data_IF_065716524090
#
_entry.id   IF_065716524090
#
_cell.length_a   1.000
_cell.length_b   1.000
_cell.length_c   1.000
_cell.angle_alpha   90.00
_cell.angle_beta   90.00
_cell.angle_gamma   90.00
#
_symmetry.space_group_name_H-M   'P 1'
#
loop_
_entity.id
_entity.type
_entity.pdbx_description
1 polymer ?
#
# COMPACT_ATOMS: atom_id res chain seq x y z
N UNK A 1 13.96 -10.81 -21.87
CA UNK A 1 13.20 -11.28 -20.25
C UNK A 1 14.16 -12.18 -20.07
N UNK A 2 15.22 -12.20 -18.79
CA UNK A 2 15.56 -13.46 -18.36
C UNK A 2 15.15 -14.38 -17.66
N UNK A 3 14.87 -15.76 -18.34
CA UNK A 3 13.95 -16.74 -18.30
C UNK A 3 14.89 -17.81 -16.62
N UNK A 4 15.96 -17.10 -16.22
CA UNK A 4 16.37 -17.12 -14.76
C UNK A 4 16.49 -16.75 -13.68
N UNK A 5 15.01 -15.74 -13.59
CA UNK A 5 14.05 -15.68 -12.49
C UNK A 5 13.75 -16.95 -11.67
N UNK A 6 14.40 -16.66 -10.48
CA UNK A 6 13.87 -17.79 -9.16
C UNK A 6 12.56 -17.02 -8.52
N UNK A 7 11.05 -17.32 -9.25
CA UNK A 7 10.49 -16.99 -8.53
C UNK A 7 9.97 -18.02 -7.46
N UNK A 8 10.45 -17.85 -6.39
CA UNK A 8 9.19 -18.94 -4.81
C UNK A 8 8.22 -19.03 -5.35
N UNK A 9 7.30 -18.89 -6.34
CA UNK A 9 6.06 -19.41 -6.31
C UNK A 9 5.81 -20.59 -7.45
N UNK A 10 7.28 -20.82 -8.54
CA UNK A 10 7.51 -21.81 -9.11
C UNK A 10 8.00 -22.85 -8.07
N UNK A 11 9.07 -22.90 -7.04
CA UNK A 11 9.14 -23.74 -5.95
C UNK A 11 7.78 -24.16 -5.03
N UNK A 12 6.94 -23.07 -4.78
CA UNK A 12 5.96 -23.72 -3.24
C UNK A 12 4.64 -24.12 -3.96
N UNK A 13 4.35 -24.07 -5.53
CA UNK A 13 3.31 -24.11 -6.28
C UNK A 13 3.23 -24.42 -7.80
N UNK A 14 3.83 -25.49 -8.10
CA UNK A 14 4.71 -25.26 -9.59
C UNK A 14 3.56 -25.72 -10.51
N UNK A 15 2.11 -25.97 -9.78
CA UNK A 15 1.03 -26.71 -10.98
C UNK A 15 0.42 -25.30 -11.24
N UNK A 16 0.60 -24.18 -10.42
CA UNK A 16 -0.09 -22.95 -10.89
C UNK A 16 1.11 -21.73 -10.94
N UNK A 17 1.72 -22.07 -11.09
CA UNK A 17 3.07 -21.48 -11.56
C UNK A 17 2.68 -21.11 -13.02
N UNK A 18 2.68 -19.39 -13.09
CA UNK A 18 3.06 -18.90 -14.15
C UNK A 18 3.62 -18.67 -14.68
N UNK A 19 4.70 -18.88 -16.35
CA UNK A 19 6.08 -18.51 -16.33
C UNK A 19 5.86 -16.68 -16.98
N UNK A 20 6.86 -15.61 -17.39
CA UNK A 20 6.80 -14.23 -17.91
C UNK A 20 6.15 -14.70 -19.17
N UNK A 21 6.81 -15.56 -20.38
CA UNK A 21 6.31 -15.48 -21.25
C UNK A 21 4.39 -15.99 -21.28
N UNK A 22 4.11 -16.28 -20.50
CA UNK A 22 3.01 -17.04 -20.28
C UNK A 22 2.03 -15.71 -19.94
N UNK A 23 2.17 -14.92 -18.76
CA UNK A 23 1.85 -14.17 -18.17
C UNK A 23 1.85 -12.48 -19.70
N UNK A 24 2.67 -12.38 -20.01
CA UNK A 24 2.48 -11.61 -21.12
C UNK A 24 2.05 -11.83 -22.52
N UNK A 25 1.57 -12.91 -22.76
CA UNK A 25 0.84 -14.14 -24.18
C UNK A 25 -0.50 -13.43 -23.24
N UNK A 26 -0.68 -13.87 -22.15
CA UNK A 26 -2.37 -13.88 -21.75
C UNK A 26 -2.84 -12.54 -21.40
N UNK A 27 -2.10 -11.22 -21.64
CA UNK A 27 -2.24 -9.99 -21.37
C UNK A 27 -2.56 -9.74 -22.79
N UNK A 28 -1.40 -9.82 -23.95
CA UNK A 28 -1.85 -9.60 -25.26
C UNK A 28 -3.14 -10.50 -25.78
N UNK A 29 -3.41 -11.77 -25.37
CA UNK A 29 -4.77 -12.23 -25.96
C UNK A 29 -5.69 -11.97 -25.21
N UNK A 30 -5.70 -11.16 -24.31
CA UNK A 30 -6.85 -10.80 -22.57
C UNK A 30 -8.41 -10.71 -23.36
N UNK A 31 -8.40 -10.16 -24.69
CA UNK A 31 -9.72 -10.18 -25.23
C UNK A 31 -9.97 -11.32 -25.70
N UNK A 32 -9.45 -12.13 -26.04
CA UNK A 32 -10.18 -13.64 -27.26
C UNK A 32 -9.79 -14.70 -26.26
N UNK A 33 -9.95 -14.63 -24.43
CA UNK A 33 -10.10 -15.98 -23.71
C UNK A 33 -11.19 -14.85 -22.31
N UNK A 34 -11.60 -15.92 -21.41
CA UNK A 34 -11.97 -15.41 -19.95
C UNK A 34 -11.52 -16.19 -19.11
N UNK A 35 -10.94 -15.59 -18.06
CA UNK A 35 -10.56 -16.82 -16.47
C UNK A 35 -11.85 -17.37 -16.52
N UNK A 36 -11.54 -18.63 -15.84
CA UNK A 36 -12.79 -19.10 -14.83
C UNK A 36 -12.05 -19.01 -13.38
N UNK A 37 -13.05 -20.02 -12.28
CA UNK A 37 -12.58 -19.44 -10.95
C UNK A 37 -11.35 -20.44 -10.73
N UNK A 38 -11.10 -21.71 -11.78
CA UNK A 38 -9.78 -22.28 -11.51
C UNK A 38 -8.46 -21.80 -11.44
N UNK A 39 -8.69 -20.34 -12.28
CA UNK A 39 -7.32 -20.12 -12.96
C UNK A 39 -7.04 -19.01 -11.52
N UNK A 40 -7.53 -19.39 -10.21
CA UNK A 40 -7.28 -18.27 -9.02
C UNK A 40 -5.78 -18.42 -8.50
N UNK A 41 -5.22 -19.61 -8.17
CA UNK A 41 -4.44 -19.72 -7.51
C UNK A 41 -3.33 -19.37 -9.01
N UNK A 42 -3.42 -19.92 -9.90
CA UNK A 42 -2.56 -19.59 -11.06
C UNK A 42 -2.50 -17.88 -11.12
N UNK A 43 -3.60 -17.12 -10.63
CA UNK A 43 -3.16 -15.41 -10.93
C UNK A 43 -2.36 -15.08 -9.68
N UNK A 44 -3.15 -15.85 -8.44
CA UNK A 44 -3.04 -15.30 -6.95
C UNK A 44 -2.20 -15.72 -6.29
N UNK A 45 -1.18 -16.39 -6.59
CA UNK A 45 0.16 -16.86 -6.40
C UNK A 45 1.07 -15.81 -6.15
N UNK A 46 1.01 -14.82 -6.93
CA UNK A 46 2.35 -13.97 -7.29
C UNK A 46 1.41 -12.56 -6.08
N UNK A 47 2.53 -12.05 -4.99
CA UNK A 47 2.86 -11.83 -4.40
C UNK A 47 3.18 -10.25 -4.54
N UNK A 48 3.41 -10.14 -5.90
CA UNK A 48 3.94 -8.65 -6.90
C UNK A 48 5.46 -7.80 -5.81
N UNK A 49 6.07 -9.01 -5.36
CA UNK A 49 7.35 -8.48 -5.27
C UNK A 49 8.27 -7.74 -5.85
N UNK A 50 8.18 -8.01 -7.64
CA UNK A 50 8.44 -7.13 -8.02
C UNK A 50 10.07 -7.70 -9.14
N UNK A 51 10.04 -9.12 -8.65
CA UNK A 51 11.96 -9.45 -8.34
C UNK A 51 11.74 -9.76 -10.12
N UNK A 52 10.15 -10.47 -10.81
CA UNK A 52 10.53 -10.98 -12.03
C UNK A 52 10.47 -9.81 -13.13
N UNK A 53 10.04 -8.78 -12.52
CA UNK A 53 9.86 -8.05 -13.58
C UNK A 53 8.62 -7.99 -14.12
N UNK A 54 7.67 -8.92 -14.48
CA UNK A 54 6.47 -8.98 -14.98
C UNK A 54 5.41 -9.00 -13.63
N UNK A 55 5.69 -8.30 -12.56
CA UNK A 55 4.59 -7.63 -11.80
C UNK A 55 3.36 -6.97 -11.52
N UNK A 56 3.88 -6.37 -12.98
CA UNK A 56 2.81 -5.05 -13.08
C UNK A 56 1.37 -5.71 -14.08
N UNK A 57 2.10 -6.35 -15.14
CA UNK A 57 1.14 -7.12 -15.69
C UNK A 57 0.57 -8.53 -15.54
N UNK A 58 0.88 -9.04 -14.54
CA UNK A 58 0.09 -10.09 -13.29
C UNK A 58 -0.51 -9.13 -12.74
N UNK A 59 -1.05 -7.96 -12.41
CA UNK A 59 -1.55 -7.08 -11.32
C UNK A 59 -2.61 -7.09 -12.64
N UNK A 60 -2.41 -6.50 -13.71
CA UNK A 60 -3.18 -6.57 -14.69
C UNK A 60 -4.34 -7.81 -14.99
N UNK A 61 -3.72 -8.92 -15.35
CA UNK A 61 -4.46 -10.37 -15.08
C UNK A 61 -5.70 -10.62 -13.82
N UNK A 62 -5.21 -9.92 -12.87
CA UNK A 62 -5.72 -10.32 -11.30
C UNK A 62 -7.17 -8.89 -11.77
N UNK A 63 -6.48 -7.90 -12.12
CA UNK A 63 -8.07 -6.78 -12.89
C UNK A 63 -8.76 -7.84 -13.65
N UNK A 64 -8.54 -8.73 -14.74
CA UNK A 64 -8.96 -9.34 -15.91
C UNK A 64 -9.72 -10.04 -15.33
N UNK A 65 -9.57 -11.09 -14.22
CA UNK A 65 -9.79 -12.36 -13.50
C UNK A 65 -10.92 -11.72 -12.75
N UNK A 66 -11.53 -10.83 -12.28
CA UNK A 66 -12.28 -9.78 -11.31
C UNK A 66 -13.74 -9.60 -12.79
N UNK A 67 -13.09 -8.89 -13.66
CA UNK A 67 -13.47 -8.33 -14.77
C UNK A 67 -14.73 -9.37 -15.21
N UNK A 68 -13.56 -10.82 -16.05
CA UNK A 68 -14.46 -12.09 -16.26
C UNK A 68 -15.49 -12.60 -14.99
N UNK A 69 -15.70 -11.79 -14.09
CA UNK A 69 -16.77 -12.32 -13.27
C UNK A 69 -16.96 -13.52 -12.04
N UNK A 70 -15.43 -13.57 -11.61
CA UNK A 70 -14.90 -14.48 -10.89
C UNK A 70 -14.72 -13.65 -9.49
N UNK A 71 -14.80 -14.67 -8.16
CA UNK A 71 -14.95 -14.18 -7.04
C UNK A 71 -13.52 -14.95 -6.13
N UNK A 72 -13.13 -13.79 -5.71
CA UNK A 72 -12.08 -13.85 -4.18
C UNK A 72 -13.16 -14.29 -3.03
N UNK A 73 -12.44 -15.43 -2.17
CA UNK A 73 -13.32 -15.42 -0.91
C UNK A 73 -12.94 -14.25 -0.01
N UNK A 74 -13.69 -13.49 0.81
CA UNK A 74 -13.91 -12.10 1.48
C UNK A 74 -13.48 -11.19 0.92
N UNK A 75 -13.58 -10.95 -0.20
CA UNK A 75 -13.51 -9.69 -1.14
C UNK A 75 -14.16 -8.55 -0.95
N UNK A 76 -16.11 -9.26 -1.02
CA UNK A 76 -16.85 -8.16 -1.09
C UNK A 76 -17.12 -7.54 0.65
N UNK A 77 -16.27 -8.29 1.94
CA UNK A 77 -16.57 -8.44 2.82
C UNK A 77 -15.74 -7.04 3.39
N UNK A 78 -14.48 -7.16 2.64
CA UNK A 78 -13.37 -6.38 2.50
C UNK A 78 -13.64 -5.02 1.95
N UNK A 79 -14.07 -5.42 0.72
CA UNK A 79 -14.92 -3.99 0.13
C UNK A 79 -15.73 -3.19 0.63
N UNK A 80 -17.01 -3.65 1.53
CA UNK A 80 -17.82 -3.08 2.27
C UNK A 80 -17.12 -2.47 3.75
N UNK A 81 -16.00 -2.95 3.91
CA UNK A 81 -15.27 -2.45 5.67
C UNK A 81 -14.36 -1.30 4.91
N UNK A 82 -13.92 -1.62 3.44
CA UNK A 82 -13.10 -0.18 3.25
C UNK A 82 -14.05 1.48 2.64
N UNK A 83 -15.35 0.49 2.19
CA UNK A 83 -15.68 1.68 1.40
C UNK A 83 -16.63 2.60 2.57
N UNK A 84 -16.91 1.72 3.80
CA UNK A 84 -17.80 2.30 5.03
C UNK A 84 -16.46 2.69 6.10
N UNK A 85 -15.38 2.30 6.11
CA UNK A 85 -14.70 3.05 7.26
C UNK A 85 -13.34 3.22 6.76
N UNK A 86 -13.09 3.51 5.77
CA UNK A 86 -11.52 3.84 4.93
C UNK A 86 -10.93 2.86 5.14
N UNK A 87 -11.03 2.04 5.86
CA UNK A 87 -9.47 0.96 6.39
C UNK A 87 -9.77 -0.60 6.59
N UNK A 88 -9.20 -0.91 6.24
CA UNK A 88 -9.22 -2.69 6.02
C UNK A 88 -10.00 -3.51 7.66
N UNK A 89 -10.49 -2.72 8.24
CA UNK A 89 -10.72 -2.96 10.04
C UNK A 89 -12.27 -2.59 10.13
N UNK A 90 -12.97 -3.26 10.82
CA UNK A 90 -14.10 -2.60 11.25
C UNK A 90 -14.31 -1.33 12.27
N UNK A 91 -13.28 -0.83 12.55
CA UNK A 91 -13.12 0.32 13.75
C UNK A 91 -11.34 0.94 12.87
N UNK A 92 -12.12 1.93 12.35
CA UNK A 92 -10.97 2.97 12.11
C UNK A 92 -10.82 4.02 13.29
N UNK A 93 -10.60 3.40 14.33
CA UNK A 93 -10.05 4.11 15.45
C UNK A 93 -8.58 3.84 16.07
N UNK A 94 -7.52 5.18 15.95
CA UNK A 94 -5.94 4.92 15.98
C UNK A 94 -5.87 3.95 17.50
N UNK A 95 -4.85 3.10 17.41
CA UNK A 95 -4.68 2.53 18.60
C UNK A 95 -2.86 3.53 19.20
N UNK A 96 -2.58 4.10 18.32
CA UNK A 96 -1.22 5.35 18.97
C UNK A 96 -1.57 6.24 20.18
N UNK A 97 -1.44 5.88 21.22
CA UNK A 97 -1.39 6.39 22.60
C UNK A 97 -0.88 8.44 22.22
N UNK A 98 -1.58 8.93 23.15
CA UNK A 98 -1.41 10.42 22.96
C UNK A 98 0.64 10.27 22.87
N UNK A 99 1.16 10.98 22.24
CA UNK A 99 2.34 11.65 21.83
C UNK A 99 2.16 13.34 22.33
N UNK A 100 2.99 13.55 23.40
CA UNK A 100 3.28 15.04 23.74
C UNK A 100 4.25 15.86 22.43
N UNK A 101 3.85 17.07 22.54
CA UNK A 101 4.78 17.57 21.29
C UNK A 101 4.33 17.88 20.11
N UNK A 102 3.42 16.81 20.01
CA UNK A 102 2.30 17.02 18.71
C UNK A 102 2.08 18.71 17.77
N UNK A 103 2.14 19.46 17.45
CA UNK A 103 1.32 20.45 16.67
C UNK A 103 0.43 20.35 16.25
N UNK A 104 -0.16 20.66 16.41
CA UNK A 104 -2.09 20.19 15.96
C UNK A 104 -2.36 20.95 14.82
N UNK A 105 -1.56 22.44 14.48
CA UNK A 105 -1.67 23.24 13.39
C UNK A 105 -0.86 22.85 12.28
N UNK A 106 -0.01 21.91 12.67
CA UNK A 106 1.01 22.06 11.37
C UNK A 106 0.96 21.39 10.02
N UNK A 107 1.35 21.78 9.23
CA UNK A 107 0.64 21.75 7.79
C UNK A 107 1.79 20.19 7.19
N UNK A 108 2.90 19.85 7.96
CA UNK A 108 2.94 18.63 7.68
C UNK A 108 2.11 17.61 8.55
N UNK A 109 1.71 16.33 7.62
CA UNK A 109 1.13 15.43 8.36
C UNK A 109 1.90 13.91 8.80
N UNK A 110 1.93 13.39 9.51
CA UNK A 110 2.84 12.05 9.67
C UNK A 110 1.38 11.05 9.65
N UNK A 111 1.96 10.68 8.30
CA UNK A 111 1.06 9.60 7.63
C UNK A 111 1.65 7.95 8.10
N UNK A 112 0.65 7.35 9.25
CA UNK A 112 0.62 5.81 9.56
C UNK A 112 0.36 4.88 8.83
N UNK A 113 -0.86 5.03 8.10
CA UNK A 113 -1.12 4.06 7.77
C UNK A 113 -2.12 3.17 8.26
N UNK A 114 -3.36 2.50 7.42
CA UNK A 114 -4.05 1.78 8.35
C UNK A 114 -3.31 0.47 9.49
N UNK A 115 -2.27 -0.30 8.53
CA UNK A 115 -1.55 -1.35 9.44
C UNK A 115 -1.43 -1.02 11.14
N UNK A 116 -0.08 0.33 10.66
CA UNK A 116 0.47 0.91 11.68
C UNK A 116 -0.20 1.20 13.16
N UNK A 117 -1.29 2.05 12.96
CA UNK A 117 -2.39 2.84 13.73
C UNK A 117 -3.25 1.47 14.73
N UNK A 118 -3.41 0.21 14.08
CA UNK A 118 -4.49 -0.82 14.79
C UNK A 118 -3.65 -1.89 15.05
N UNK A 119 -2.36 -2.01 14.35
CA UNK A 119 -1.47 -3.42 14.15
C UNK A 119 -0.10 -3.62 15.13
N UNK A 120 0.97 -2.25 14.79
CA UNK A 120 1.22 -1.82 15.52
C UNK A 120 1.96 -0.57 15.86
N UNK A 121 1.34 -0.39 16.71
CA UNK A 121 0.77 0.88 17.07
C UNK A 121 2.13 1.64 17.91
N UNK A 122 2.94 0.59 18.90
CA UNK A 122 4.01 0.62 19.48
C UNK A 122 5.60 1.64 18.15
N UNK A 123 5.35 1.13 17.03
CA UNK A 123 6.07 1.34 16.04
C UNK A 123 6.25 2.97 15.64
N UNK A 124 4.44 2.89 15.54
CA UNK A 124 4.25 4.33 14.92
C UNK A 124 4.57 5.30 16.09
N UNK A 125 4.35 5.14 17.49
CA UNK A 125 4.95 5.85 18.92
C UNK A 125 6.40 6.29 18.61
N UNK A 126 6.96 4.92 18.57
CA UNK A 126 8.43 5.43 18.26
C UNK A 126 9.11 6.39 17.59
N UNK A 127 8.37 6.11 16.20
CA UNK A 127 8.76 6.78 14.56
C UNK A 127 8.23 8.58 14.84
N UNK A 128 7.19 8.71 15.69
CA UNK A 128 6.92 10.09 16.08
C UNK A 128 7.49 10.90 17.14
N UNK A 129 8.28 9.64 18.27
CA UNK A 129 8.99 10.24 19.37
C UNK A 129 10.44 10.42 18.72
N UNK A 130 10.90 9.96 17.95
CA UNK A 130 12.00 9.91 17.20
C UNK A 130 11.71 11.00 16.20
N UNK A 131 11.13 11.36 15.56
CA UNK A 131 11.07 12.65 14.93
C UNK A 131 10.95 13.98 15.59
N UNK A 132 9.97 13.65 16.72
CA UNK A 132 9.92 15.08 17.88
C UNK A 132 11.32 15.35 18.44
N UNK A 133 12.20 14.15 18.77
CA UNK A 133 13.63 14.52 19.02
C UNK A 133 14.44 15.25 17.95
N UNK A 134 14.33 15.07 16.97
CA UNK A 134 14.91 15.49 15.16
C UNK A 134 14.10 17.39 15.15
N UNK A 135 13.16 17.51 15.85
CA UNK A 135 12.36 18.83 15.67
C UNK A 135 11.93 19.06 14.36
N UNK A 136 11.41 18.01 14.27
CA UNK A 136 10.22 17.64 12.85
C UNK A 136 8.90 18.31 13.68
N UNK A 137 8.32 19.22 12.68
CA UNK A 137 7.08 19.37 13.00
C UNK A 137 5.89 18.66 11.95
N UNK A 138 5.73 17.94 12.92
CA UNK A 138 3.99 17.35 12.40
C UNK A 138 2.85 17.08 12.93
N UNK A 139 1.43 17.18 12.54
CA UNK A 139 0.18 17.00 12.62
C UNK A 139 -0.02 14.90 12.60
N UNK A 140 -0.39 14.35 13.69
CA UNK A 140 -1.05 13.35 13.51
C UNK A 140 -2.86 13.09 13.30
N UNK A 141 -3.28 12.60 12.11
CA UNK A 141 -4.97 12.13 12.30
C UNK A 141 -5.38 11.25 12.99
N UNK A 142 -6.45 11.43 13.57
CA UNK A 142 -7.40 10.52 14.51
C UNK A 142 -8.13 9.65 14.27
N UNK A 143 -8.31 9.80 13.03
CA UNK A 143 -8.40 8.65 12.06
C UNK A 143 -7.43 8.93 10.37
N UNK A 144 -7.42 7.67 10.08
CA UNK A 144 -6.64 8.00 8.48
C UNK A 144 -7.55 7.29 7.50
N UNK A 145 -6.96 7.33 6.62
CA UNK A 145 -7.81 6.62 5.09
C UNK A 145 -6.91 5.68 5.05
N UNK A 146 -6.97 4.39 4.63
CA UNK A 146 -5.46 3.73 4.27
C UNK A 146 -6.07 3.99 2.27
N UNK A 147 -4.27 4.00 2.32
CA UNK A 147 -3.60 3.95 1.00
C UNK A 147 -4.31 3.26 0.06
N UNK A 148 -4.90 2.59 -0.10
CA UNK A 148 -5.62 1.32 -0.53
C UNK A 148 -4.96 0.51 -1.38
N UNK A 149 -3.38 0.26 -1.24
CA UNK A 149 -2.29 -0.51 -1.44
C UNK A 149 -2.64 -2.11 -1.44
N UNK A 150 -3.31 -2.50 -0.31
CA UNK A 150 -4.23 -3.47 -0.05
C UNK A 150 -5.40 -4.55 -1.04
N UNK A 151 -6.31 -3.72 -1.16
CA UNK A 151 -7.34 -3.64 -1.63
C UNK A 151 -6.83 -3.47 -3.68
N UNK A 152 -5.58 -2.61 -3.85
CA UNK A 152 -5.12 -2.90 -5.03
C UNK A 152 -4.35 -4.28 -5.25
N UNK A 153 -3.71 -4.85 -4.89
CA UNK A 153 -2.96 -6.36 -4.80
C UNK A 153 -4.41 -7.29 -5.39
N UNK A 154 -5.20 -7.07 -5.62
CA UNK A 154 -6.77 -8.45 -5.54
C UNK A 154 -6.85 -7.60 -7.06
N UNK A 155 -6.09 -6.34 -7.33
CA UNK A 155 -7.48 -6.65 -8.49
C UNK A 155 -8.21 -5.57 -8.67
N UNK A 156 -8.92 -5.15 -7.19
CA UNK A 156 -10.16 -4.54 -7.28
C UNK A 156 -9.69 -2.62 -7.83
N UNK A 157 -10.12 -2.18 -8.59
CA UNK A 157 -8.97 -0.53 -8.73
C UNK A 157 -10.77 0.46 -8.55
N UNK A 158 -12.08 0.15 -8.39
CA UNK A 158 -12.88 0.58 -8.29
C UNK A 158 -12.91 1.39 -6.38
N UNK A 159 -12.93 0.58 -5.95
CA UNK A 159 -11.99 0.79 -3.94
C UNK A 159 -11.41 1.47 -4.16
N UNK A 160 -9.99 0.64 -4.62
CA UNK A 160 -8.87 1.69 -4.97
C UNK A 160 -8.91 3.06 -5.26
N UNK A 161 -9.68 3.64 -6.35
CA UNK A 161 -9.72 4.41 -6.70
C UNK A 161 -10.58 5.49 -5.61
N UNK A 162 -11.63 4.98 -5.10
CA UNK A 162 -12.39 5.62 -4.05
C UNK A 162 -11.43 5.96 -2.99
N UNK A 163 -10.63 5.18 -2.48
CA UNK A 163 -9.63 5.47 -1.16
C UNK A 163 -8.98 6.75 -1.55
N UNK A 164 -8.46 6.78 -3.08
CA UNK A 164 -7.58 7.68 -3.10
C UNK A 164 -7.94 8.96 -3.21
N UNK A 165 -9.31 9.08 -3.89
CA UNK A 165 -9.81 10.36 -4.01
C UNK A 165 -10.66 10.99 -2.78
N UNK A 166 -10.52 10.12 -1.77
CA UNK A 166 -11.47 10.69 -0.49
C UNK A 166 -10.03 11.29 0.39
N UNK A 167 -8.50 9.97 -0.05
CA UNK A 167 -7.88 10.91 0.99
C UNK A 167 -7.33 12.13 -0.07
N UNK A 168 -7.18 12.56 -1.28
CA UNK A 168 -6.76 13.31 -2.23
C UNK A 168 -7.89 14.73 -1.30
N UNK A 169 -8.98 14.46 -1.45
CA UNK A 169 -9.89 15.61 -0.81
C UNK A 169 -9.36 15.93 1.18
N UNK A 170 -9.61 14.94 1.37
CA UNK A 170 -8.77 15.15 2.99
C UNK A 170 -7.54 15.86 2.97
N UNK A 171 -6.67 15.88 2.39
CA UNK A 171 -5.81 16.24 1.94
C UNK A 171 -5.57 17.63 1.56
N UNK A 172 -6.47 18.03 0.56
CA UNK A 172 -6.70 19.30 -0.06
C UNK A 172 -7.66 20.45 1.39
N UNK A 173 -8.42 19.60 1.76
CA UNK A 173 -9.64 20.21 2.81
C UNK A 173 -8.45 20.82 3.96
N UNK A 174 -7.42 19.55 4.60
CA UNK A 174 -6.54 20.08 5.55
C UNK A 174 -5.64 21.15 5.08
N UNK A 175 -5.45 21.05 4.14
CA UNK A 175 -4.45 22.43 3.37
C UNK A 175 -3.26 21.63 3.83
N UNK A 176 -2.55 20.47 3.66
CA UNK A 176 -1.27 19.72 3.86
C UNK A 176 -0.43 19.97 3.17
N UNK A 177 0.93 20.55 3.24
CA UNK A 177 1.85 20.84 2.30
C UNK A 177 2.68 19.95 2.22
N UNK A 178 2.72 18.55 2.89
CA UNK A 178 4.04 17.92 3.62
C UNK A 178 3.33 16.43 4.15
N UNK A 179 3.76 15.44 3.31
CA UNK A 179 3.35 13.95 4.35
C UNK A 179 4.54 13.17 4.72
N UNK A 180 5.08 12.97 5.59
CA UNK A 180 5.88 12.20 6.10
C UNK A 180 5.14 10.61 5.98
N UNK A 181 5.92 9.76 5.59
CA UNK A 181 5.03 8.18 5.22
C UNK A 181 5.86 7.34 6.45
N UNK A 182 5.45 6.33 7.45
CA UNK A 182 6.18 5.52 7.69
C UNK A 182 5.83 4.11 7.29
N UNK A 183 4.94 3.62 6.20
CA UNK A 183 4.97 2.51 5.54
C UNK A 183 5.52 2.69 3.69
N UNK A 184 5.97 1.43 3.48
CA UNK A 184 6.90 1.51 2.31
C UNK A 184 5.47 1.82 1.03
N UNK A 185 4.48 0.76 0.99
CA UNK A 185 3.69 0.48 0.30
C UNK A 185 2.72 2.29 0.15
N UNK A 186 2.40 2.64 1.24
CA UNK A 186 1.79 4.27 1.37
C UNK A 186 2.61 5.04 0.67
N UNK A 187 4.02 4.91 1.07
CA UNK A 187 4.72 6.21 0.14
C UNK A 187 5.31 5.95 -1.27
N UNK A 188 4.56 4.72 -2.00
CA UNK A 188 4.70 4.37 -2.99
C UNK A 188 3.52 4.57 -3.47
N UNK A 189 2.38 4.93 -3.27
CA UNK A 189 1.50 5.19 -3.54
C UNK A 189 1.06 6.37 -3.57
N UNK A 190 1.40 7.05 -2.37
CA UNK A 190 1.55 8.82 -2.70
C UNK A 190 2.48 8.99 -3.49
N UNK A 191 3.72 8.81 -3.46
CA UNK A 191 4.57 9.07 -4.67
C UNK A 191 3.80 9.28 -6.24
N UNK A 192 3.07 8.03 -6.70
CA UNK A 192 2.59 7.52 -7.93
C UNK A 192 0.98 8.51 -8.52
N UNK A 193 -0.04 8.52 -7.10
CA UNK A 193 -1.28 9.07 -7.39
C UNK A 193 -1.27 10.42 -6.58
N UNK A 194 -0.39 11.28 -6.30
CA UNK A 194 -0.59 12.27 -5.19
C UNK A 194 0.66 13.88 -5.93
N UNK A 195 1.01 13.18 -7.44
CA UNK A 195 1.64 14.20 -8.07
C UNK A 195 1.11 15.17 -8.60
N UNK A 196 -0.08 15.97 -8.37
CA UNK A 196 -0.75 16.72 -9.03
C UNK A 196 -0.83 17.56 -8.19
N UNK A 197 -0.96 17.18 -6.64
CA UNK A 197 -1.49 18.08 -5.48
C UNK A 197 -0.20 19.13 -5.53
N UNK A 198 1.01 18.99 -5.61
CA UNK A 198 1.94 20.23 -5.17
C UNK A 198 2.41 19.48 -3.71
N UNK A 199 2.33 18.81 -3.05
CA UNK A 199 2.95 18.32 -2.04
C UNK A 199 4.31 17.73 -1.58
N UNK A 200 4.59 17.78 -0.71
CA UNK A 200 5.97 17.48 -0.63
C UNK A 200 6.06 15.70 -0.08
N UNK A 201 6.11 14.45 -0.59
CA UNK A 201 6.26 13.21 -0.18
C UNK A 201 7.18 12.67 0.64
N UNK A 202 7.56 12.22 1.61
CA UNK A 202 8.93 11.72 2.08
C UNK A 202 8.46 10.63 2.97
N UNK A 203 9.52 10.09 3.05
CA UNK A 203 9.55 8.90 4.08
C UNK A 203 10.29 8.91 5.13
N UNK A 204 9.78 8.26 6.39
CA UNK A 204 10.59 8.28 7.57
C UNK A 204 11.80 8.22 7.61
N UNK A 205 12.38 7.30 6.62
CA UNK A 205 13.80 6.73 6.90
C UNK A 205 14.90 7.99 6.43
N UNK A 206 14.41 8.83 5.48
CA UNK A 206 15.03 10.22 5.18
C UNK A 206 15.76 11.34 6.53
N UNK A 207 14.49 10.99 7.87
CA UNK A 207 15.13 11.60 8.92
C UNK A 207 16.27 10.30 9.98
N UNK A 208 16.26 9.65 9.45
CA UNK A 208 17.05 8.80 10.31
C UNK A 208 19.27 9.09 9.98
N UNK A 209 19.48 9.38 11.25
CA UNK A 209 21.01 10.08 11.31
C UNK A 209 21.43 8.63 11.20
N UNK A 210 22.69 8.48 10.44
CA UNK A 210 23.52 7.16 10.39
C UNK A 210 24.41 7.15 12.06
N UNK A 211 24.25 6.19 12.44
CA UNK A 211 24.91 5.76 13.71
C UNK A 211 26.46 5.63 13.54
N UNK A 212 27.20 6.98 13.93
CA UNK A 212 28.62 7.59 13.77
C UNK A 212 29.11 6.15 14.81
N UNK A 213 29.44 5.21 14.28
CA UNK A 213 30.40 4.09 14.80
C UNK A 213 30.94 4.95 16.36
N UNK A 214 30.69 4.20 17.20
CA UNK A 214 31.28 4.41 18.57
C UNK A 214 32.84 3.86 18.10
N UNK A 215 33.61 4.76 18.30
CA UNK A 215 34.98 3.83 18.95
C UNK A 215 35.02 3.51 19.95
N UNK A 216 35.45 2.25 19.55
CA UNK A 216 35.74 1.26 20.90
C UNK A 216 36.54 1.89 21.61
N UNK A 217 36.54 2.51 22.70
CA UNK A 217 37.23 2.31 23.63
C UNK A 217 37.56 1.29 24.52
#
# INVERSE_FOLDING_TARGET
MNEDYNCPCRDVDPNNFVTNEQVIRLLETKDDYKFNQEDYLRLYNCVHCGACGTHYERFLLKQKFLKDGNKIEGLNEQIEVLEKHGTPFKLNKSRIKHIEGINIKSKTLLYFGCFTTVKTPKYGEDIAKYLLSKNVDFIVLEKEICCGYPILCTGEVKTYDLLIERNKTLIIEMGFEKIITVCPSCYMVFKKHYQELDIKIEYFTEYLTPVVKKNKG
#
